data_IF_193937419441
#
_entry.id   IF_193937419441
#
_cell.length_a   1.000
_cell.length_b   1.000
_cell.length_c   1.000
_cell.angle_alpha   90.00
_cell.angle_beta   90.00
_cell.angle_gamma   90.00
#
_symmetry.space_group_name_H-M   'P 1'
#
loop_
_entity.id
_entity.type
_entity.pdbx_description
1 polymer ?
#
# COMPACT_ATOMS: atom_id res chain seq x y z
N UNK A 1 -22.58 -6.65 16.04
CA UNK A 1 -21.39 -5.42 15.83
C UNK A 1 -21.03 -4.91 14.79
N UNK A 2 -21.11 -3.35 14.23
CA UNK A 2 -20.85 -2.75 13.40
C UNK A 2 -19.20 -3.43 13.01
N UNK A 3 -19.49 -3.87 11.66
CA UNK A 3 -17.78 -3.90 11.26
C UNK A 3 -17.24 -2.87 11.17
N UNK A 4 -16.10 -2.51 11.65
CA UNK A 4 -15.75 -1.12 11.21
C UNK A 4 -15.34 -1.35 10.04
N UNK A 5 -15.58 -0.70 8.66
CA UNK A 5 -14.87 -0.65 7.46
C UNK A 5 -13.63 -0.64 7.20
N UNK A 6 -12.49 -1.35 7.64
CA UNK A 6 -11.32 -1.42 7.69
C UNK A 6 -10.79 -1.95 5.86
N UNK A 7 -10.26 -0.86 5.78
CA UNK A 7 -9.48 -0.63 3.91
C UNK A 7 -7.78 -0.04 4.14
N UNK A 8 -7.20 -0.70 4.03
CA UNK A 8 -5.91 -0.67 3.62
C UNK A 8 -5.02 -0.54 2.17
N UNK A 9 -5.01 0.50 1.81
CA UNK A 9 -4.05 0.41 0.88
C UNK A 9 -2.67 1.39 0.93
N UNK A 10 -1.05 0.42 0.02
CA UNK A 10 -0.09 0.83 0.28
C UNK A 10 0.63 1.03 -1.11
N UNK A 11 0.57 2.05 -1.97
CA UNK A 11 1.23 1.99 -3.19
C UNK A 11 2.70 2.85 -3.53
N UNK A 12 3.75 2.15 -3.71
CA UNK A 12 4.92 3.23 -3.90
C UNK A 12 5.18 2.34 -5.58
N UNK A 13 5.81 3.71 -6.45
CA UNK A 13 6.18 3.31 -7.47
C UNK A 13 7.08 4.56 -8.17
N UNK A 14 8.23 4.20 -8.95
CA UNK A 14 9.00 5.08 -9.37
C UNK A 14 8.93 5.14 -11.02
N UNK A 15 9.24 5.86 -11.71
CA UNK A 15 9.46 6.27 -13.31
C UNK A 15 10.37 6.69 -13.61
N UNK A 16 11.58 5.67 -14.17
CA UNK A 16 13.14 5.36 -14.67
C UNK A 16 13.53 5.44 -15.31
N UNK A 17 14.51 5.44 -16.14
CA UNK A 17 14.68 5.22 -17.79
C UNK A 17 14.38 3.73 -18.08
N UNK A 18 14.00 2.92 -17.51
CA UNK A 18 13.57 1.57 -17.85
C UNK A 18 12.01 1.13 -17.90
N UNK A 19 11.09 2.16 -17.55
CA UNK A 19 9.62 2.10 -17.46
C UNK A 19 9.16 2.19 -16.11
N UNK A 20 8.20 1.91 -15.87
CA UNK A 20 7.18 2.23 -14.77
C UNK A 20 7.51 1.52 -14.12
N UNK A 21 8.21 1.13 -12.51
CA UNK A 21 8.21 0.72 -11.38
C UNK A 21 7.27 0.91 -10.48
N UNK A 22 6.76 -0.78 -9.81
CA UNK A 22 5.34 0.20 -8.23
C UNK A 22 5.21 -1.44 -7.73
N UNK A 23 5.00 -1.05 -6.93
CA UNK A 23 4.75 -2.26 -5.31
C UNK A 23 3.52 -1.86 -5.20
N UNK A 24 2.65 -2.41 -5.31
CA UNK A 24 1.38 -2.25 -4.44
C UNK A 24 0.65 -3.30 -3.80
N UNK A 25 0.38 -3.17 -2.38
CA UNK A 25 -0.83 -3.92 -1.56
C UNK A 25 -2.31 -3.48 -0.99
N UNK A 26 -3.07 -4.40 -1.23
CA UNK A 26 -4.43 -3.72 -0.46
C UNK A 26 -5.17 -4.62 0.29
N UNK A 27 -5.20 -4.51 1.75
CA UNK A 27 -6.16 -5.05 2.67
C UNK A 27 -7.82 -4.42 2.31
N UNK A 28 -8.75 -5.30 2.02
CA UNK A 28 -10.22 -5.36 2.00
C UNK A 28 -11.00 -5.69 3.11
N UNK A 29 -11.95 -4.93 3.52
CA UNK A 29 -12.85 -5.16 4.69
C UNK A 29 -13.18 -6.89 4.80
N UNK A 30 -13.28 -7.66 3.72
CA UNK A 30 -13.69 -8.70 3.57
C UNK A 30 -12.74 -9.82 3.87
N UNK A 31 -11.17 -9.21 4.49
CA UNK A 31 -10.06 -10.15 4.20
C UNK A 31 -8.97 -10.14 3.24
N UNK A 32 -9.70 -9.91 2.42
CA UNK A 32 -8.53 -9.93 0.78
C UNK A 32 -7.59 -9.24 0.66
N UNK A 33 -6.45 -9.69 0.96
CA UNK A 33 -5.36 -9.10 0.06
C UNK A 33 -4.76 -9.21 -1.17
N UNK A 34 -4.91 -8.12 -1.89
CA UNK A 34 -3.95 -7.73 -2.84
C UNK A 34 -2.72 -7.63 -3.10
N UNK A 35 -1.97 -8.19 -3.76
CA UNK A 35 -0.28 -7.40 -3.81
C UNK A 35 -0.13 -7.84 -5.52
N UNK A 36 1.00 -6.60 -6.13
CA UNK A 36 1.14 -6.30 -7.06
C UNK A 36 2.36 -6.04 -7.04
N UNK A 37 3.69 -6.62 -7.73
CA UNK A 37 4.84 -6.19 -7.74
C UNK A 37 4.88 -6.27 -9.57
N UNK A 38 5.43 -4.90 -9.75
CA UNK A 38 6.24 -5.00 -11.03
C UNK A 38 7.73 -3.72 -11.36
N UNK A 39 8.71 -4.90 -10.88
CA UNK A 39 9.69 -4.35 -10.87
C UNK A 39 10.60 -4.46 -12.24
N UNK A 40 10.57 -5.45 -13.20
CA UNK A 40 11.02 -5.30 -14.37
C UNK A 40 12.63 -5.67 -14.45
N UNK A 41 12.84 -6.78 -13.17
CA UNK A 41 13.90 -6.68 -12.76
C UNK A 41 14.37 -8.15 -14.04
N UNK A 42 15.56 -7.93 -14.40
CA UNK A 42 15.54 -9.07 -15.32
C UNK A 42 14.47 -9.50 -16.69
N UNK A 43 13.55 -8.52 -16.88
CA UNK A 43 12.27 -8.68 -17.72
C UNK A 43 10.78 -9.77 -17.05
N UNK A 44 11.47 -9.80 -15.99
CA UNK A 44 10.19 -10.61 -15.23
C UNK A 44 8.84 -10.28 -15.31
N UNK A 45 7.70 -10.81 -15.24
CA UNK A 45 6.40 -10.55 -15.84
C UNK A 45 6.13 -9.99 -14.46
N UNK A 46 4.80 -8.67 -14.38
CA UNK A 46 3.76 -8.58 -13.46
C UNK A 46 3.52 -9.29 -12.26
N UNK A 47 4.03 -9.17 -11.01
CA UNK A 47 3.68 -9.50 -10.19
C UNK A 47 1.93 -9.58 -9.57
N UNK A 48 1.55 -10.61 -9.25
CA UNK A 48 0.12 -10.54 -9.15
C UNK A 48 -0.63 -11.66 -8.35
N UNK A 49 -0.61 -11.40 -6.59
CA UNK A 49 -1.16 -12.17 -6.27
C UNK A 49 -2.60 -12.31 -5.09
N UNK A 50 -3.55 -12.37 -5.10
CA UNK A 50 -4.43 -12.60 -3.88
C UNK A 50 -4.75 -13.61 -3.08
N UNK A 51 -5.25 -13.26 -1.38
CA UNK A 51 -5.31 -14.44 -0.69
C UNK A 51 -6.13 -13.85 0.30
N UNK A 52 -6.72 -14.65 0.63
CA UNK A 52 -7.37 -14.33 2.07
C UNK A 52 -6.82 -14.37 3.23
N UNK A 53 -6.62 -13.57 4.05
CA UNK A 53 -5.93 -13.46 5.72
C UNK A 53 -7.10 -13.65 6.15
N UNK A 54 -6.41 -14.40 7.31
CA UNK A 54 -7.40 -14.34 8.89
C UNK A 54 -7.71 -13.36 9.41
N UNK A 55 -8.70 -13.32 10.27
CA UNK A 55 -9.28 -11.88 11.07
C UNK A 55 -7.76 -11.41 11.96
N UNK A 56 -7.28 -12.83 12.44
CA UNK A 56 -5.91 -12.06 13.17
C UNK A 56 -5.26 -11.11 12.66
N UNK A 57 -4.88 -11.50 11.54
CA UNK A 57 -3.68 -10.69 10.88
C UNK A 57 -4.00 -9.51 10.60
N UNK A 58 -5.88 -9.08 10.27
CA UNK A 58 -6.73 -7.53 10.35
C UNK A 58 -6.31 -6.82 11.66
N UNK A 59 -7.07 -7.45 12.54
CA UNK A 59 -6.62 -6.77 13.85
C UNK A 59 -5.25 -6.75 14.14
N UNK A 60 -4.50 -7.62 13.87
CA UNK A 60 -2.48 -7.21 13.94
C UNK A 60 -2.32 -5.64 13.20
N UNK A 61 -2.91 -5.81 12.26
CA UNK A 61 -2.82 -4.61 11.22
C UNK A 61 -3.39 -3.43 11.90
N UNK A 62 -4.27 -3.26 12.72
CA UNK A 62 -5.47 -2.30 12.79
C UNK A 62 -4.68 -1.66 14.31
N UNK A 63 -3.80 -2.89 15.00
CA UNK A 63 -3.16 -2.28 15.79
C UNK A 63 -1.80 -1.41 15.88
N UNK A 64 -1.19 -2.09 14.85
CA UNK A 64 0.35 -1.38 14.46
C UNK A 64 -0.18 -0.05 13.46
N UNK A 65 -1.37 0.41 12.57
CA UNK A 65 -1.96 1.10 12.63
C UNK A 65 -1.98 2.42 13.76
N UNK A 66 -2.83 1.71 14.76
CA UNK A 66 -2.94 2.62 16.04
C UNK A 66 -1.87 3.34 16.49
N UNK A 67 -0.99 1.62 16.76
CA UNK A 67 -0.06 2.36 17.58
C UNK A 67 0.71 3.37 16.87
N UNK A 68 1.17 3.84 15.59
CA UNK A 68 1.91 3.99 14.91
C UNK A 68 1.49 5.85 14.87
N UNK A 69 0.26 5.82 15.27
CA UNK A 69 -0.49 7.41 15.35
C UNK A 69 -0.71 7.85 14.10
N UNK A 70 -0.23 7.47 12.67
CA UNK A 70 -0.10 7.84 11.25
C UNK A 70 -1.57 8.59 10.90
N UNK A 71 -2.39 7.78 11.50
CA UNK A 71 -4.08 8.94 11.63
C UNK A 71 -4.19 10.03 11.91
N UNK A 72 -3.29 10.57 13.08
CA UNK A 72 -3.23 12.14 13.26
C UNK A 72 -2.57 12.48 12.51
N UNK A 73 -1.18 12.29 11.45
CA UNK A 73 -0.40 13.16 10.58
C UNK A 73 -0.91 13.67 9.21
N UNK A 74 -0.74 14.65 8.77
CA UNK A 74 -1.10 15.42 7.87
C UNK A 74 0.52 15.34 6.77
N UNK A 75 0.00 15.30 5.43
CA UNK A 75 1.03 15.30 4.72
C UNK A 75 1.33 16.56 3.40
N UNK A 76 0.48 17.55 4.47
CA UNK A 76 0.80 18.90 3.74
C UNK A 76 2.65 19.75 3.19
N UNK A 77 3.27 19.13 4.79
CA UNK A 77 4.64 19.54 4.97
C UNK A 77 5.59 18.39 4.47
N UNK A 78 4.96 16.95 3.38
CA UNK A 78 6.13 16.37 3.31
C UNK A 78 6.58 16.55 1.99
N UNK A 79 7.65 17.15 1.59
CA UNK A 79 8.20 17.23 0.33
C UNK A 79 8.23 16.55 -0.47
N UNK A 80 7.94 15.47 -0.79
CA UNK A 80 7.87 14.16 -1.44
C UNK A 80 6.56 14.57 -2.01
N UNK A 81 5.56 14.87 -1.91
CA UNK A 81 4.27 15.60 -2.61
C UNK A 81 4.11 16.13 -3.71
N UNK A 82 5.37 16.96 -3.70
CA UNK A 82 5.31 18.38 -4.41
C UNK A 82 6.72 17.52 -5.76
N UNK A 83 7.49 16.71 -5.21
CA UNK A 83 7.80 15.84 -6.64
C UNK A 83 6.87 15.44 -7.34
N UNK A 84 6.34 15.78 -8.31
CA UNK A 84 5.44 14.64 -9.42
C UNK A 84 6.00 14.61 -10.47
N UNK A 85 7.22 14.17 -10.66
CA UNK A 85 7.70 13.40 -11.66
C UNK A 85 8.92 12.05 -11.69
N UNK A 86 9.41 11.60 -9.98
CA UNK A 86 10.01 10.69 -10.10
C UNK A 86 9.67 8.92 -8.97
N UNK A 87 9.25 9.77 -8.28
CA UNK A 87 8.77 8.64 -6.99
C UNK A 87 7.32 9.17 -6.32
N UNK A 88 6.67 8.10 -6.56
CA UNK A 88 5.32 8.59 -5.65
C UNK A 88 5.15 7.13 -4.39
N UNK A 89 4.70 8.09 -3.72
CA UNK A 89 4.32 6.91 -2.56
C UNK A 89 2.58 7.22 -1.95
N UNK A 90 2.13 6.71 -1.92
CA UNK A 90 0.74 6.51 -1.43
C UNK A 90 -0.08 5.51 -0.84
N UNK A 91 -0.39 6.27 0.49
CA UNK A 91 -0.77 5.37 1.73
C UNK A 91 -2.36 5.70 2.14
N UNK A 92 -3.43 4.92 1.67
CA UNK A 92 -4.57 5.51 1.81
C UNK A 92 -5.05 4.31 3.34
N UNK A 93 -5.64 5.11 4.41
CA UNK A 93 -6.15 4.36 5.44
C UNK A 93 -7.88 4.91 5.37
#
# INVERSE_FOLDING_TARGET
>A
MSTSDFYLRYYVGHKGKFGHEFLEFEFRPDGKLRYANNSNYKNDVMIRKEAYVHKSVMEELKRIIDDSEITKEDDANVLCCQMHLVNKQTFTK
#
